data_IF_548333800301
#
_entry.id   IF_548333800301
#
_cell.length_a   1.000
_cell.length_b   1.000
_cell.length_c   1.000
_cell.angle_alpha   90.00
_cell.angle_beta   90.00
_cell.angle_gamma   90.00
#
_symmetry.space_group_name_H-M   'P 1'
#
loop_
_entity.id
_entity.type
_entity.pdbx_description
1 polymer ?
#
# COMPACT_ATOMS: atom_id res chain seq x y z
N UNK A 1 -11.37 -29.62 -0.30
CA UNK A 1 -10.15 -28.58 -1.25
C UNK A 1 -10.26 -27.46 -1.49
N UNK A 2 -11.61 -27.15 -1.02
CA UNK A 2 -12.10 -25.62 -1.06
C UNK A 2 -11.04 -24.46 -0.22
N UNK A 3 -10.73 -24.95 1.17
CA UNK A 3 -10.11 -23.92 2.04
C UNK A 3 -8.43 -24.35 1.97
N UNK A 4 -8.31 -25.04 0.95
CA UNK A 4 -7.04 -24.62 0.45
C UNK A 4 -5.93 -22.68 0.22
N UNK A 5 -6.32 -22.34 -0.21
CA UNK A 5 -6.01 -21.23 -0.30
C UNK A 5 -6.03 -20.19 0.52
N UNK A 6 -7.35 -20.35 1.39
CA UNK A 6 -7.19 -19.73 2.57
C UNK A 6 -6.05 -20.35 3.84
N UNK A 7 -6.13 -21.40 3.67
CA UNK A 7 -4.44 -22.07 4.54
C UNK A 7 -3.15 -21.52 4.49
N UNK A 8 -3.37 -21.51 2.78
CA UNK A 8 -2.16 -20.79 2.78
C UNK A 8 -1.44 -19.23 2.68
N UNK A 9 -3.34 -18.61 2.75
CA UNK A 9 -3.12 -16.96 2.91
C UNK A 9 -2.83 -16.79 4.38
N UNK A 10 -3.30 -17.86 5.02
CA UNK A 10 -3.02 -17.41 6.86
C UNK A 10 -1.79 -17.94 7.06
N UNK A 11 -0.64 -18.82 5.96
CA UNK A 11 0.37 -19.02 6.67
C UNK A 11 1.32 -18.08 6.29
N UNK A 12 0.76 -17.82 5.30
CA UNK A 12 1.75 -16.34 4.26
C UNK A 12 1.76 -15.21 5.14
N UNK A 13 0.63 -14.66 5.93
CA UNK A 13 0.32 -13.98 6.69
C UNK A 13 0.57 -14.04 8.13
N UNK A 14 0.91 -15.03 8.98
CA UNK A 14 1.05 -15.54 9.73
C UNK A 14 2.96 -15.04 10.02
N UNK A 15 3.47 -15.72 8.68
CA UNK A 15 4.70 -15.43 8.79
C UNK A 15 5.69 -14.35 8.34
N UNK A 16 4.48 -13.57 7.38
CA UNK A 16 5.08 -12.50 7.29
C UNK A 16 4.79 -11.39 8.55
N UNK A 17 3.98 -11.20 9.07
CA UNK A 17 3.87 -10.94 10.21
C UNK A 17 5.25 -10.80 11.62
N UNK A 18 5.02 -12.24 11.33
CA UNK A 18 6.21 -12.68 12.80
C UNK A 18 7.37 -12.37 12.07
N UNK A 19 7.92 -12.13 10.85
CA UNK A 19 9.11 -12.20 10.26
C UNK A 19 9.47 -10.91 10.46
N UNK A 20 8.22 -9.65 10.56
CA UNK A 20 8.54 -8.20 10.21
C UNK A 20 8.34 -8.04 12.07
N UNK A 21 8.00 -8.51 12.73
CA UNK A 21 7.91 -8.51 14.16
C UNK A 21 9.31 -8.62 15.26
N UNK A 22 9.71 -10.11 14.37
CA UNK A 22 11.32 -10.18 14.55
C UNK A 22 12.04 -8.54 14.67
N UNK A 23 12.04 -8.36 13.48
CA UNK A 23 13.39 -7.25 12.79
C UNK A 23 12.96 -6.34 13.28
N UNK A 24 11.91 -5.47 13.70
CA UNK A 24 11.10 -4.71 14.77
C UNK A 24 11.85 -5.01 16.20
N UNK A 25 11.38 -5.88 17.04
CA UNK A 25 12.25 -6.30 17.90
C UNK A 25 13.58 -6.42 18.14
N UNK A 26 14.38 -6.53 16.86
CA UNK A 26 15.85 -6.41 17.07
C UNK A 26 16.18 -5.38 17.03
N UNK A 27 15.46 -4.39 16.00
CA UNK A 27 15.83 -3.31 16.21
C UNK A 27 15.52 -2.44 17.31
N UNK A 28 14.42 -2.54 18.15
CA UNK A 28 14.06 -1.88 19.07
C UNK A 28 14.99 -2.27 20.18
N UNK A 29 15.67 -3.61 20.44
CA UNK A 29 16.58 -3.75 21.21
C UNK A 29 18.16 -2.88 21.03
N UNK A 30 18.50 -3.23 19.98
CA UNK A 30 19.43 -2.05 19.25
C UNK A 30 19.26 -0.12 20.07
N UNK A 31 18.30 -0.08 20.30
CA UNK A 31 17.93 1.28 20.26
C UNK A 31 18.30 1.36 21.83
N UNK A 32 17.49 0.49 22.54
CA UNK A 32 17.43 0.16 23.99
C UNK A 32 19.24 0.46 24.45
N UNK A 33 20.12 -0.42 23.71
CA UNK A 33 21.53 -0.57 24.15
C UNK A 33 22.11 0.98 24.73
N UNK A 34 21.45 2.08 24.03
CA UNK A 34 21.99 3.21 24.61
C UNK A 34 22.12 3.60 26.00
N UNK A 35 22.75 4.56 26.72
CA UNK A 35 22.85 5.35 27.55
C UNK A 35 21.07 5.35 28.08
N UNK A 36 20.51 5.07 29.13
CA UNK A 36 19.22 5.42 29.58
C UNK A 36 19.01 6.98 30.29
N UNK A 37 18.36 7.68 29.43
CA UNK A 37 17.73 9.16 29.60
C UNK A 37 16.53 9.03 30.29
N UNK A 38 15.96 9.65 31.34
CA UNK A 38 14.48 10.11 31.48
C UNK A 38 14.53 11.35 30.92
N UNK A 39 13.73 11.00 29.98
CA UNK A 39 12.85 11.75 29.33
C UNK A 39 11.54 11.89 29.46
N UNK A 40 11.13 12.12 30.67
CA UNK A 40 9.52 12.35 30.98
C UNK A 40 8.68 13.53 31.19
N UNK A 41 9.93 14.53 30.98
CA UNK A 41 9.27 15.91 30.58
C UNK A 41 8.60 16.38 29.96
N UNK A 42 7.56 17.46 29.78
CA UNK A 42 6.97 18.12 28.78
C UNK A 42 6.39 17.67 27.96
N UNK A 43 5.75 15.84 28.61
CA UNK A 43 4.84 14.78 27.29
C UNK A 43 4.09 15.24 27.18
N UNK A 44 3.29 16.64 27.36
CA UNK A 44 1.82 17.10 26.36
C UNK A 44 3.15 17.47 25.00
N UNK A 45 3.90 18.67 25.41
CA UNK A 45 4.76 19.04 23.98
C UNK A 45 5.49 17.87 22.99
N UNK A 46 5.52 17.32 23.61
CA UNK A 46 6.36 16.16 22.37
C UNK A 46 5.13 15.32 21.97
N UNK A 47 3.65 15.17 22.64
CA UNK A 47 3.05 14.80 21.87
C UNK A 47 2.91 15.38 20.73
N UNK A 48 2.04 16.48 20.82
CA UNK A 48 2.10 17.60 19.96
C UNK A 48 2.85 17.78 18.85
N UNK A 49 4.29 18.45 19.35
CA UNK A 49 5.09 17.97 18.28
C UNK A 49 4.95 16.79 17.24
N UNK A 50 5.33 15.24 18.18
CA UNK A 50 4.84 14.13 17.14
C UNK A 50 3.97 14.21 16.34
N UNK A 51 2.67 14.50 16.99
CA UNK A 51 1.61 15.05 15.93
C UNK A 51 2.09 15.99 15.18
N UNK A 52 1.89 16.85 14.94
CA UNK A 52 2.35 17.76 14.00
C UNK A 52 3.27 17.55 13.09
N UNK A 53 4.74 16.92 13.25
CA UNK A 53 5.52 16.50 12.33
C UNK A 53 5.08 15.19 11.58
N UNK A 54 5.23 13.88 12.40
CA UNK A 54 4.63 12.88 11.98
C UNK A 54 3.69 12.51 11.42
N UNK A 55 2.61 13.20 11.74
CA UNK A 55 0.92 12.86 11.10
C UNK A 55 0.96 14.50 10.30
N UNK A 56 0.78 15.26 10.70
CA UNK A 56 0.57 16.85 10.02
C UNK A 56 1.31 17.25 8.99
N UNK A 57 2.41 16.19 8.73
CA UNK A 57 3.38 16.75 7.73
C UNK A 57 4.17 18.16 7.86
N UNK A 58 4.24 18.71 8.70
CA UNK A 58 4.30 20.17 8.73
C UNK A 58 5.65 20.87 8.26
N UNK A 59 6.57 19.53 8.12
CA UNK A 59 7.99 20.25 7.41
C UNK A 59 8.13 19.72 6.33
N UNK A 60 7.56 18.88 5.20
CA UNK A 60 7.16 18.57 4.11
C UNK A 60 6.43 19.60 3.13
N UNK A 61 5.66 20.69 3.60
CA UNK A 61 4.88 21.25 3.14
C UNK A 61 5.50 22.58 2.28
N UNK A 62 6.69 22.75 3.44
CA UNK A 62 7.94 23.79 2.76
C UNK A 62 7.76 23.54 1.44
N UNK A 63 8.48 22.40 0.54
CA UNK A 63 8.81 22.28 -1.06
C UNK A 63 7.50 21.80 -1.78
N UNK A 64 6.85 22.99 -2.39
CA UNK A 64 5.10 22.80 -2.53
C UNK A 64 5.65 21.62 -3.75
N UNK A 65 6.05 21.56 -4.71
CA UNK A 65 6.06 19.62 -5.91
C UNK A 65 6.06 18.66 -4.62
N UNK A 66 7.41 18.59 -4.09
CA UNK A 66 7.67 17.37 -3.34
C UNK A 66 6.48 17.80 -1.89
N UNK A 67 6.35 18.41 -1.63
CA UNK A 67 5.34 18.30 -0.36
C UNK A 67 3.51 17.74 -1.02
N UNK A 68 3.36 18.07 -2.21
CA UNK A 68 1.98 17.60 -2.71
C UNK A 68 2.28 16.31 -2.91
N UNK A 69 2.87 16.23 -3.41
CA UNK A 69 3.47 14.36 -4.10
C UNK A 69 3.81 13.57 -2.96
N UNK A 70 4.28 13.83 -1.69
CA UNK A 70 4.66 13.47 -0.72
C UNK A 70 3.37 13.01 0.24
N UNK A 71 2.13 14.46 0.34
CA UNK A 71 0.84 14.27 0.88
C UNK A 71 0.44 13.20 0.47
N UNK A 72 0.13 13.39 -1.02
CA UNK A 72 -0.69 12.11 -1.75
C UNK A 72 -0.18 10.76 -1.76
N UNK A 73 1.06 9.94 -1.46
CA UNK A 73 0.97 8.91 -1.53
C UNK A 73 1.16 8.63 0.44
N UNK A 74 1.27 9.66 1.01
CA UNK A 74 1.11 9.28 2.73
C UNK A 74 0.04 8.91 2.64
N UNK A 75 -1.29 10.08 2.54
CA UNK A 75 -2.67 9.74 2.53
C UNK A 75 -2.56 8.65 2.08
N UNK A 76 -2.61 8.42 0.75
CA UNK A 76 -3.04 7.02 0.28
C UNK A 76 -2.70 5.84 0.88
N UNK A 77 -1.01 6.07 1.43
CA UNK A 77 -0.68 4.51 1.92
C UNK A 77 -1.67 4.53 3.39
N UNK A 78 -2.13 5.33 4.24
CA UNK A 78 -2.99 5.42 5.32
C UNK A 78 -4.26 4.91 4.94
N UNK A 79 -4.74 5.17 3.35
CA UNK A 79 -6.60 4.90 2.99
C UNK A 79 -6.13 3.64 2.72
N UNK A 80 -5.39 3.42 1.88
CA UNK A 80 -5.21 1.83 1.00
C UNK A 80 -5.27 1.17 2.46
N UNK A 81 -4.44 1.07 3.34
CA UNK A 81 -4.24 0.40 4.45
C UNK A 81 -5.60 -0.07 5.27
N UNK A 82 -6.72 0.83 5.34
CA UNK A 82 -7.86 0.32 5.07
C UNK A 82 -8.76 -1.02 4.73
N UNK A 83 -8.56 -0.47 2.71
CA UNK A 83 -8.55 -1.73 1.77
C UNK A 83 -8.56 -2.94 2.30
N UNK A 84 -6.77 -2.81 2.75
CA UNK A 84 -5.84 -4.10 3.10
C UNK A 84 -6.55 -4.76 4.20
N UNK A 85 -7.50 -4.65 5.16
CA UNK A 85 -8.35 -5.17 6.20
C UNK A 85 -9.26 -5.78 5.29
N UNK A 86 -10.43 -5.24 4.29
CA UNK A 86 -11.17 -6.26 3.52
C UNK A 86 -10.34 -7.17 2.72
N UNK A 87 -9.00 -6.76 2.50
CA UNK A 87 -8.67 -8.19 1.88
C UNK A 87 -7.86 -9.11 2.81
N UNK A 88 -7.68 -8.75 3.21
CA UNK A 88 -6.72 -9.83 5.15
C UNK A 88 -8.07 -10.47 5.72
N UNK A 89 -9.79 -10.01 5.65
CA UNK A 89 -10.60 -10.54 5.67
C UNK A 89 -11.10 -11.76 5.32
N UNK A 90 -11.29 -11.03 3.71
CA UNK A 90 -11.84 -12.10 2.43
C UNK A 90 -10.27 -13.41 2.24
N UNK A 91 -9.56 -13.27 2.60
CA UNK A 91 -8.34 -14.32 2.51
C UNK A 91 -8.45 -15.30 3.56
N UNK A 92 -8.83 -14.67 4.80
CA UNK A 92 -8.65 -15.59 6.06
C UNK A 92 -10.22 -16.78 5.49
N UNK A 93 -11.59 -15.98 5.22
CA UNK A 93 -12.66 -16.43 5.39
C UNK A 93 -12.83 -17.17 4.08
N UNK A 94 -12.62 -16.70 3.02
CA UNK A 94 -13.10 -17.00 1.81
C UNK A 94 -14.06 -16.79 1.23
N UNK A 95 -14.33 -15.39 1.55
CA UNK A 95 -15.41 -14.55 1.33
C UNK A 95 -15.06 -13.58 -0.19
N UNK A 96 -15.85 -12.63 -0.33
CA UNK A 96 -15.53 -11.90 -2.10
C UNK A 96 -15.85 -10.71 -1.57
N UNK A 97 -15.54 -9.49 -1.20
CA UNK A 97 -15.95 -8.22 -0.30
C UNK A 97 -17.03 -8.15 0.77
N UNK A 98 -16.31 -8.64 1.50
CA UNK A 98 -16.71 -9.26 3.36
C UNK A 98 -17.44 -8.20 3.98
N UNK A 99 -17.14 -6.83 3.39
CA UNK A 99 -17.49 -5.76 4.35
C UNK A 99 -18.68 -4.79 3.52
N UNK A 100 -18.85 -5.29 2.14
CA UNK A 100 -20.00 -4.71 1.23
C UNK A 100 -21.12 -4.96 1.68
N UNK A 101 -21.50 -6.28 2.38
CA UNK A 101 -23.34 -6.53 2.52
C UNK A 101 -23.82 -5.49 4.09
N UNK A 102 -22.82 -5.30 4.93
CA UNK A 102 -22.61 -4.39 6.55
C UNK A 102 -22.53 -2.94 6.02
N UNK A 103 -21.86 -2.20 4.83
CA UNK A 103 -22.15 -1.18 4.42
C UNK A 103 -22.40 -0.48 3.22
N UNK A 104 -23.06 -1.31 2.55
CA UNK A 104 -24.35 -1.09 1.12
C UNK A 104 -24.00 0.18 0.75
N UNK A 105 -24.64 0.71 0.38
CA UNK A 105 -24.41 2.29 -0.60
C UNK A 105 -22.55 2.67 -0.16
N UNK A 106 -22.37 3.03 1.12
CA UNK A 106 -21.60 3.38 1.28
C UNK A 106 -19.90 2.81 0.95
N UNK A 107 -20.62 1.78 0.61
CA UNK A 107 -19.47 0.96 0.18
C UNK A 107 -18.64 1.18 -0.73
N UNK A 108 -19.86 1.29 -1.83
CA UNK A 108 -19.62 1.68 -3.24
C UNK A 108 -18.28 3.56 -3.25
N UNK A 109 -18.88 4.31 -2.54
CA UNK A 109 -18.18 5.18 -2.38
C UNK A 109 -16.93 5.10 -1.62
N UNK A 110 -16.48 4.25 -0.46
CA UNK A 110 -15.44 3.94 -0.14
C UNK A 110 -14.56 2.84 -1.18
N UNK A 111 -14.75 1.86 -2.16
CA UNK A 111 -14.01 1.40 -3.63
C UNK A 111 -14.09 2.89 -4.05
N UNK A 112 -14.62 3.74 -4.63
CA UNK A 112 -14.48 5.14 -5.59
C UNK A 112 -12.73 5.29 -5.18
N UNK A 113 -13.02 6.28 -4.11
CA UNK A 113 -12.49 6.82 -3.19
C UNK A 113 -10.78 5.92 -3.22
N UNK A 114 -10.58 4.75 -3.02
CA UNK A 114 -9.92 3.94 -2.88
C UNK A 114 -8.86 3.90 -4.28
N UNK A 115 -10.06 3.71 -5.56
CA UNK A 115 -9.91 3.37 -6.68
C UNK A 115 -8.85 4.82 -7.19
N UNK A 116 -9.56 6.22 -7.04
CA UNK A 116 -9.02 7.26 -6.94
C UNK A 116 -7.68 7.53 -6.51
N UNK A 117 -7.84 7.30 -5.11
CA UNK A 117 -6.22 7.34 -4.74
C UNK A 117 -5.40 6.56 -5.11
N UNK A 118 -5.64 5.34 -6.12
CA UNK A 118 -4.41 4.56 -6.54
C UNK A 118 -3.85 5.42 -7.53
N UNK A 119 -4.86 5.71 -8.46
CA UNK A 119 -4.49 6.44 -9.74
C UNK A 119 -3.52 7.46 -9.27
N UNK A 120 -4.01 8.32 -7.98
CA UNK A 120 -3.31 9.57 -7.44
C UNK A 120 -1.65 9.19 -6.84
N UNK A 121 -1.53 7.82 -6.67
CA UNK A 121 -0.86 7.11 -6.73
C UNK A 121 0.76 7.13 -7.38
N UNK A 122 -0.43 6.04 -8.43
CA UNK A 122 0.85 6.27 -9.33
C UNK A 122 0.97 7.50 -10.08
N UNK A 123 0.71 8.48 -10.11
CA UNK A 123 0.80 9.67 -11.05
C UNK A 123 1.93 10.56 -10.01
N UNK A 124 1.40 10.29 -8.72
CA UNK A 124 2.85 10.70 -7.83
C UNK A 124 4.16 10.14 -7.78
N UNK A 125 4.19 8.63 -8.12
CA UNK A 125 5.24 7.45 -7.82
C UNK A 125 5.75 8.09 -9.40
N UNK A 126 5.14 7.74 -10.69
CA UNK A 126 5.63 8.31 -11.63
C UNK A 126 6.58 9.92 -11.75
N UNK A 127 5.67 11.03 -11.23
CA UNK A 127 6.53 12.14 -10.93
C UNK A 127 7.70 11.80 -10.42
N UNK A 128 7.87 11.72 -8.85
CA UNK A 128 8.96 11.05 -8.44
C UNK A 128 9.84 10.19 -9.17
N UNK A 129 9.75 9.42 -9.24
CA UNK A 129 10.69 8.45 -10.24
C UNK A 129 11.66 9.29 -11.73
N UNK A 130 10.39 10.04 -12.10
CA UNK A 130 10.87 11.02 -13.37
C UNK A 130 12.00 12.22 -12.49
N UNK A 131 11.39 12.79 -11.89
CA UNK A 131 12.09 13.94 -11.35
C UNK A 131 13.73 13.03 -10.24
N UNK A 132 13.63 12.39 -10.26
CA UNK A 132 14.97 11.40 -9.82
C UNK A 132 16.53 11.15 -10.83
N UNK A 133 15.11 9.97 -12.28
CA UNK A 133 15.88 9.37 -13.02
C UNK A 133 15.84 10.38 -14.35
N UNK A 134 15.27 11.17 -14.78
CA UNK A 134 14.88 11.98 -15.76
C UNK A 134 16.04 13.16 -15.62
N UNK A 135 14.81 13.96 -14.94
CA UNK A 135 15.23 15.40 -14.55
C UNK A 135 16.64 15.78 -13.68
N UNK A 136 16.57 14.26 -13.22
CA UNK A 136 18.22 14.49 -11.67
C UNK A 136 18.05 15.69 -11.13
N UNK A 137 17.49 16.18 -10.60
CA UNK A 137 17.49 16.98 -9.49
C UNK A 137 18.83 17.08 -8.52
N UNK A 138 20.03 18.03 -8.48
CA UNK A 138 20.77 18.31 -8.10
C UNK A 138 20.99 17.17 -6.38
N UNK A 139 20.16 17.38 -6.02
CA UNK A 139 19.82 16.84 -4.67
C UNK A 139 19.94 15.40 -4.63
N UNK A 140 19.60 14.77 -5.74
CA UNK A 140 19.86 13.26 -5.94
C UNK A 140 21.02 12.85 -6.89
N UNK A 141 21.62 13.47 -7.00
CA UNK A 141 23.22 13.45 -7.92
C UNK A 141 24.25 13.50 -6.65
N UNK A 142 24.39 13.84 -5.66
CA UNK A 142 24.87 13.90 -4.20
C UNK A 142 25.71 12.71 -4.63
N UNK A 143 27.50 12.33 -4.08
CA UNK A 143 28.20 11.48 -4.13
C UNK A 143 27.78 10.06 -2.78
N UNK A 144 26.70 10.80 -1.78
CA UNK A 144 26.79 10.34 -0.36
C UNK A 144 24.89 9.56 -1.25
N UNK A 145 24.27 10.22 -2.01
CA UNK A 145 23.04 9.44 -2.92
C UNK A 145 23.31 8.50 -3.88
N UNK A 146 24.89 8.01 -3.92
CA UNK A 146 25.31 6.84 -5.18
C UNK A 146 24.87 5.77 -4.40
N UNK A 147 24.69 4.07 -5.16
CA UNK A 147 24.83 2.96 -5.10
C UNK A 147 23.55 2.57 -4.14
N UNK A 148 23.18 2.33 -3.00
CA UNK A 148 22.32 1.28 -2.43
C UNK A 148 21.46 2.74 -1.92
N UNK A 149 21.40 3.72 -1.22
CA UNK A 149 20.15 4.55 -1.43
C UNK A 149 19.92 4.89 -2.59
N UNK A 150 19.77 5.26 -3.33
CA UNK A 150 19.63 5.12 -4.88
C UNK A 150 18.75 3.77 -5.30
N UNK A 151 19.36 3.12 -5.10
CA UNK A 151 18.77 1.67 -5.57
C UNK A 151 17.54 1.42 -4.77
N UNK A 152 17.67 1.88 -3.45
CA UNK A 152 16.43 1.41 -2.36
C UNK A 152 15.59 2.34 -2.57
N UNK A 153 15.62 3.74 -2.82
CA UNK A 153 14.78 4.48 -3.10
C UNK A 153 14.09 4.40 -4.86
N UNK A 154 14.50 4.39 -6.11
CA UNK A 154 13.76 3.44 -6.91
C UNK A 154 13.16 2.24 -6.48
N UNK A 155 13.77 1.43 -5.49
CA UNK A 155 12.76 0.12 -5.26
C UNK A 155 11.91 0.08 -4.83
N UNK A 156 11.47 1.34 -3.45
CA UNK A 156 10.42 1.73 -3.33
C UNK A 156 9.19 2.27 -4.05
N UNK A 157 9.89 2.51 -5.41
CA UNK A 157 8.76 3.53 -6.08
C UNK A 157 8.70 2.45 -6.83
N UNK A 158 8.93 1.32 -6.99
CA UNK A 158 8.73 0.39 -8.42
C UNK A 158 7.56 -0.76 -7.45
N UNK A 159 7.64 -1.08 -6.12
CA UNK A 159 6.80 -1.54 -5.27
C UNK A 159 5.82 -0.69 -5.35
N UNK A 160 5.58 0.39 -4.78
CA UNK A 160 4.46 1.37 -4.88
C UNK A 160 3.13 1.23 -6.46
N UNK A 161 4.36 1.36 -7.50
CA UNK A 161 3.95 1.34 -8.29
C UNK A 161 2.73 0.09 -9.16
N UNK A 162 3.81 -1.08 -8.81
CA UNK A 162 3.40 -2.40 -9.22
C UNK A 162 2.44 -3.09 -8.13
N UNK A 163 1.91 -2.48 -6.93
CA UNK A 163 1.08 -3.02 -5.76
C UNK A 163 -0.29 -1.83 -6.24
N UNK A 164 -0.01 -1.00 -6.66
CA UNK A 164 -1.43 0.11 -7.53
C UNK A 164 -2.11 -0.60 -8.46
N UNK A 165 -0.80 -1.08 -9.32
CA UNK A 165 -1.03 -1.32 -10.54
C UNK A 165 -2.35 -3.02 -10.27
N UNK A 166 -1.23 -3.67 -9.90
CA UNK A 166 -2.40 -4.99 -9.63
C UNK A 166 -3.65 -4.59 -8.95
N UNK A 167 -4.03 -3.93 -7.42
CA UNK A 167 -4.66 -3.61 -7.03
C UNK A 167 -5.75 -2.89 -8.20
N UNK A 168 -5.48 -2.20 -9.41
CA UNK A 168 -6.19 -1.68 -10.37
C UNK A 168 -6.73 -2.92 -11.45
N UNK A 169 -5.91 -3.88 -11.80
CA UNK A 169 -6.07 -4.71 -12.52
C UNK A 169 -6.83 -6.00 -11.73
N UNK A 170 -6.39 -5.80 -10.82
CA UNK A 170 -8.07 -6.82 -9.65
C UNK A 170 -9.51 -6.51 -10.44
N UNK A 171 -9.23 -5.15 -9.49
CA UNK A 171 -10.69 -4.07 -9.62
C UNK A 171 -11.39 -4.61 -11.14
N UNK A 172 -10.60 -4.19 -12.50
CA UNK A 172 -11.27 -4.14 -13.22
C UNK A 172 -11.67 -5.76 -13.85
N UNK A 173 -11.09 -6.67 -13.48
CA UNK A 173 -11.33 -8.27 -13.96
C UNK A 173 -12.63 -8.50 -12.89
N UNK A 174 -12.62 -8.26 -11.67
CA UNK A 174 -13.62 -8.50 -10.73
C UNK A 174 -15.40 -8.09 -11.22
N UNK A 175 -14.89 -6.48 -12.00
CA UNK A 175 -16.20 -5.35 -12.31
C UNK A 175 -16.40 -6.22 -13.35
N UNK A 176 -15.74 -6.55 -14.01
CA UNK A 176 -16.06 -7.22 -15.40
C UNK A 176 -17.24 -8.99 -15.21
N UNK A 177 -16.37 -9.54 -14.51
CA UNK A 177 -17.19 -10.85 -13.57
C UNK A 177 -18.49 -10.29 -12.73
N UNK A 178 -18.73 -8.97 -12.47
CA UNK A 178 -19.96 -8.54 -11.88
C UNK A 178 -20.55 -8.48 -12.76
N UNK A 179 -20.21 -7.44 -14.02
CA UNK A 179 -20.78 -7.64 -15.19
C UNK A 179 -21.88 -8.52 -15.61
N UNK A 180 -20.70 -10.04 -16.11
CA UNK A 180 -21.06 -10.96 -16.76
C UNK A 180 -22.37 -11.72 -15.31
N UNK A 181 -22.54 -11.13 -14.28
CA UNK A 181 -23.09 -11.22 -13.06
C UNK A 181 -22.88 -13.25 -12.42
N UNK A 182 -21.37 -13.23 -12.42
CA UNK A 182 -21.09 -14.33 -12.26
C UNK A 182 -21.33 -14.67 -10.82
N UNK A 183 -21.32 -15.89 -10.09
CA UNK A 183 -22.44 -16.03 -8.78
C UNK A 183 -21.31 -15.87 -7.46
N UNK A 184 -19.79 -15.69 -7.82
CA UNK A 184 -18.95 -15.94 -6.83
C UNK A 184 -18.73 -14.60 -6.48
N UNK A 185 -19.15 -13.34 -7.68
CA UNK A 185 -18.55 -12.42 -7.55
C UNK A 185 -19.90 -11.34 -7.20
N UNK A 186 -19.60 -10.49 -5.85
CA UNK A 186 -20.55 -9.95 -5.76
C UNK A 186 -21.16 -8.51 -6.21
N UNK A 187 -21.87 -8.16 -6.57
CA UNK A 187 -22.24 -6.84 -7.33
C UNK A 187 -21.98 -5.81 -6.21
N UNK A 188 -21.23 -4.95 -6.02
CA UNK A 188 -21.13 -4.10 -5.08
C UNK A 188 -19.36 -3.46 -5.59
N UNK A 189 -18.59 -2.45 -4.85
CA UNK A 189 -17.95 -1.19 -5.45
C UNK A 189 -18.41 -0.24 -6.42
N UNK A 190 -17.81 0.58 -6.81
CA UNK A 190 -17.96 1.23 -8.16
C UNK A 190 -16.09 1.83 -8.70
N UNK A 191 -16.02 1.80 -9.48
CA UNK A 191 -14.72 1.47 -10.50
C UNK A 191 -14.54 2.29 -11.13
N UNK A 192 -13.94 3.81 -11.14
CA UNK A 192 -14.05 4.84 -11.66
C UNK A 192 -12.60 4.82 -12.78
N UNK A 193 -11.56 4.39 -12.18
CA UNK A 193 -10.29 4.35 -13.10
C UNK A 193 -10.23 2.98 -13.38
N UNK A 194 -10.30 1.74 -12.46
CA UNK A 194 -10.65 0.41 -13.11
C UNK A 194 -11.37 0.51 -14.65
N UNK A 195 -12.27 1.38 -14.17
CA UNK A 195 -13.23 1.00 -15.33
C UNK A 195 -12.93 1.34 -16.66
N UNK A 196 -12.00 2.28 -17.17
CA UNK A 196 -10.97 2.71 -18.20
C UNK A 196 -9.93 1.35 -18.45
N UNK A 197 -10.15 0.72 -18.31
CA UNK A 197 -9.46 -0.94 -18.72
C UNK A 197 -10.27 -1.72 -18.89
N UNK A 198 -11.48 -1.88 -18.81
CA UNK A 198 -12.08 -2.50 -19.41
C UNK A 198 -12.29 -3.18 -21.20
N UNK A 199 -12.05 -2.38 -21.64
CA UNK A 199 -11.65 -2.69 -22.78
C UNK A 199 -10.90 -3.46 -23.87
N UNK A 200 -9.81 -3.36 -22.81
CA UNK A 200 -8.40 -3.92 -22.86
C UNK A 200 -8.80 -5.70 -22.27
N UNK A 201 -9.71 -5.85 -21.60
CA UNK A 201 -9.89 -7.32 -20.96
C UNK A 201 -11.40 -7.73 -21.44
N UNK A 202 -12.16 -6.92 -21.70
CA UNK A 202 -13.36 -7.49 -22.68
C UNK A 202 -13.80 -8.21 -23.51
N UNK A 203 -12.83 -8.90 -24.22
CA UNK A 203 -12.75 -10.19 -25.10
C UNK A 203 -12.16 -11.15 -24.40
N UNK A 204 -12.28 -11.17 -23.21
CA UNK A 204 -11.49 -11.98 -22.59
C UNK A 204 -12.87 -13.25 -22.27
N UNK A 205 -12.53 -14.44 -21.79
CA UNK A 205 -13.50 -15.39 -21.43
C UNK A 205 -14.02 -15.57 -19.75
N UNK A 206 -14.47 -15.50 -19.35
CA UNK A 206 -14.93 -16.03 -18.14
C UNK A 206 -13.94 -16.35 -17.16
N UNK A 207 -13.76 -17.64 -17.58
CA UNK A 207 -12.90 -18.21 -17.26
C UNK A 207 -11.33 -17.59 -16.92
N UNK A 208 -10.94 -17.05 -18.24
CA UNK A 208 -9.90 -16.40 -18.26
C UNK A 208 -9.96 -15.05 -16.95
N UNK A 209 -10.75 -14.52 -17.18
CA UNK A 209 -11.20 -13.29 -16.18
C UNK A 209 -10.94 -13.90 -14.66
N UNK A 210 -11.29 -15.04 -14.53
CA UNK A 210 -11.27 -15.74 -12.87
C UNK A 210 -10.06 -15.65 -12.53
N UNK A 211 -9.03 -16.50 -13.88
CA UNK A 211 -7.98 -16.76 -13.39
C UNK A 211 -6.75 -15.84 -13.23
N UNK A 212 -7.16 -14.37 -13.94
CA UNK A 212 -6.70 -13.15 -14.15
C UNK A 212 -6.68 -12.44 -12.53
N UNK A 213 -8.15 -12.48 -12.62
CA UNK A 213 -8.24 -11.71 -10.79
C UNK A 213 -7.58 -12.48 -10.08
N UNK A 214 -7.86 -13.79 -9.28
CA UNK A 214 -6.87 -14.98 -8.72
C UNK A 214 -5.75 -14.56 -8.79
N UNK A 215 -4.88 -14.11 -9.61
CA UNK A 215 -3.48 -13.89 -10.33
C UNK A 215 -3.19 -12.70 -9.39
N UNK A 216 -4.22 -11.47 -9.75
CA UNK A 216 -3.97 -10.01 -9.62
C UNK A 216 -3.85 -9.86 -7.97
N UNK A 217 -5.05 -10.54 -7.21
CA UNK A 217 -5.45 -10.77 -5.76
C UNK A 217 -4.11 -11.38 -5.12
N UNK A 218 -3.60 -12.30 -5.79
CA UNK A 218 -2.27 -13.34 -5.02
C UNK A 218 -1.37 -12.33 -5.60
N UNK A 219 -0.83 -11.96 -6.63
CA UNK A 219 0.28 -10.57 -6.98
C UNK A 219 0.31 -9.80 -5.87
N UNK A 220 -0.99 -8.91 -5.67
CA UNK A 220 -1.05 -8.08 -4.96
C UNK A 220 -1.03 -8.29 -3.33
N UNK A 221 -0.93 -9.06 -2.96
CA UNK A 221 -1.46 -9.36 -1.31
C UNK A 221 0.10 -10.02 -0.85
N UNK A 222 0.61 -10.90 -1.94
CA UNK A 222 2.32 -11.22 -1.62
C UNK A 222 3.44 -10.20 -1.87
N UNK A 223 2.84 -9.24 -2.88
CA UNK A 223 3.53 -7.60 -3.17
C UNK A 223 3.69 -6.86 -1.78
N UNK A 224 2.26 -7.02 -1.05
CA UNK A 224 2.29 -6.02 0.19
C UNK A 224 3.15 -6.85 1.11
N UNK A 225 2.99 -8.32 1.48
CA UNK A 225 3.64 -8.64 2.80
C UNK A 225 5.03 -8.64 2.32
N UNK A 226 5.88 -8.85 1.17
CA UNK A 226 6.89 -8.72 0.55
C UNK A 226 7.80 -7.31 1.01
N UNK A 227 6.29 -6.49 0.79
CA UNK A 227 7.31 -4.77 0.97
C UNK A 227 6.82 -4.42 2.38
N UNK A 228 6.03 -5.04 3.05
CA UNK A 228 6.35 -4.81 4.40
C UNK A 228 7.39 -5.49 4.99
N UNK A 229 7.98 -6.57 5.27
CA UNK A 229 9.12 -7.13 5.23
C UNK A 229 10.26 -6.46 5.01
N UNK A 230 10.34 -5.58 3.63
CA UNK A 230 11.38 -5.13 2.74
C UNK A 230 11.26 -3.61 3.63
N UNK A 231 10.02 -3.21 4.18
CA UNK A 231 10.44 -1.52 4.91
C UNK A 231 11.45 -1.76 6.11
N UNK A 232 11.87 -2.35 6.83
CA UNK A 232 12.76 -2.97 7.84
C UNK A 232 14.14 -2.04 7.28
N UNK A 233 14.57 -2.75 6.05
CA UNK A 233 15.87 -2.32 4.86
C UNK A 233 15.86 -1.28 4.46
N UNK A 234 14.66 -0.51 4.47
CA UNK A 234 14.46 0.38 3.67
C UNK A 234 14.55 1.64 4.18
N UNK A 235 14.71 2.84 3.33
CA UNK A 235 14.07 4.62 3.50
C UNK A 235 12.56 4.41 4.14
N UNK A 236 11.64 3.47 3.99
CA UNK A 236 10.61 3.81 4.23
C UNK A 236 10.44 3.53 5.86
N UNK A 237 11.67 2.75 6.47
CA UNK A 237 11.41 2.83 7.62
C UNK A 237 10.99 3.46 8.28
N UNK A 238 11.64 4.70 8.56
CA UNK A 238 11.22 5.95 8.72
C UNK A 238 9.19 6.70 9.13
N UNK A 239 8.85 5.71 8.77
CA UNK A 239 7.36 5.59 8.91
C UNK A 239 7.06 5.08 10.10
N UNK A 240 7.58 4.34 10.76
CA UNK A 240 7.52 3.49 11.49
C UNK A 240 8.49 4.49 12.59
N UNK A 241 9.74 4.98 12.78
CA UNK A 241 10.40 5.48 13.45
C UNK A 241 9.70 7.46 14.00
N UNK A 242 9.27 7.94 13.34
CA UNK A 242 8.52 8.68 13.11
C UNK A 242 7.78 9.02 14.02
N UNK A 243 7.40 8.20 14.82
CA UNK A 243 6.32 8.18 16.09
C UNK A 243 7.09 7.52 17.66
N UNK A 244 8.37 7.17 17.77
CA UNK A 244 9.07 7.20 18.69
C UNK A 244 10.14 8.55 18.84
#
# INVERSE_FOLDING_TARGET
>A
ITYIPNIIFTILLIFSVWFFRRNILFLKRNILLGRDIDRNDQKKKRWIKMLRIAIGQSKMVKKPVSGVLHIVVYAGFIIMNIELLEIITDGILGTHRAFAPYLGNFYNFIISFFEIFAGLIILAVILFWARRNIIKLKRFIKPEMEGWPKKDANLILYFELVLMTFFLLMNVTDSLLQDANHPQYLKAGSFPISSLLKPVFSSLSIESLIILERIFWWAHITGIFIFLNYLYYSKHLHIILAFP
#
